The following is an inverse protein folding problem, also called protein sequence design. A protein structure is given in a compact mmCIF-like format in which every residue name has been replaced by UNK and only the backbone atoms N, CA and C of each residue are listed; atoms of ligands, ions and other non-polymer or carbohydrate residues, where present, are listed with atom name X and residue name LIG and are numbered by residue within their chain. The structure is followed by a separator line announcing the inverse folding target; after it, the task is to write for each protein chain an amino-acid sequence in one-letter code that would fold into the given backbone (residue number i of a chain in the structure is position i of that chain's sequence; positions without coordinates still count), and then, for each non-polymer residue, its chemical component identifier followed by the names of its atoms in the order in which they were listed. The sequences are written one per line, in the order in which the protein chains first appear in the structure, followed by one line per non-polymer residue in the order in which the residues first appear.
data_IF_299012008152
#
_entry.id   IF_299012008152
#
_cell.length_a   1.000
_cell.length_b   1.000
_cell.length_c   1.000
_cell.angle_alpha   90.00
_cell.angle_beta   90.00
_cell.angle_gamma   90.00
#
_symmetry.space_group_name_H-M   'P 1'
#
loop_
_entity.id
_entity.type
_entity.pdbx_description
1 polymer ?
#
# COMPACT_ATOMS: atom_id res chain seq x y z
N UNK A 1 -15.38 -41.36 1.15
CA UNK A 1 -14.58 -40.15 0.30
C UNK A 1 -13.84 -39.49 0.53
N UNK A 2 -12.37 -39.32 1.00
CA UNK A 2 -11.43 -38.73 1.50
C UNK A 2 -11.41 -37.26 0.21
N UNK A 3 -11.35 -37.62 -0.77
CA UNK A 3 -11.31 -36.47 -1.97
C UNK A 3 -12.77 -35.36 -2.26
N UNK A 4 -12.39 -34.18 -2.05
CA UNK A 4 -13.40 -33.16 -3.13
C UNK A 4 -13.30 -33.32 -4.63
N UNK A 5 -14.05 -33.13 -5.10
CA UNK A 5 -14.90 -32.75 -6.77
C UNK A 5 -15.05 -31.78 -6.86
N UNK A 6 -16.18 -30.56 -5.86
CA UNK A 6 -16.70 -29.75 -6.23
C UNK A 6 -16.59 -28.75 -4.81
N UNK A 7 -16.64 -27.42 -5.55
CA UNK A 7 -16.86 -26.36 -3.86
C UNK A 7 -17.89 -25.56 -4.96
N UNK A 8 -18.97 -25.69 -3.64
CA UNK A 8 -20.04 -24.67 -4.13
C UNK A 8 -20.04 -23.38 -2.66
N UNK A 9 -19.85 -22.00 -3.25
CA UNK A 9 -20.12 -20.92 -2.36
C UNK A 9 -20.97 -20.09 -2.52
N UNK A 10 -22.29 -20.53 -1.32
CA UNK A 10 -23.29 -19.94 -0.70
C UNK A 10 -23.69 -18.36 -0.67
N UNK A 11 -24.53 -17.33 -0.84
CA UNK A 11 -24.83 -16.14 0.28
C UNK A 11 -23.92 -15.58 -0.20
N UNK A 12 -23.37 -15.15 -1.15
CA UNK A 12 -22.38 -14.00 -1.04
C UNK A 12 -22.32 -13.62 -3.13
N UNK A 13 -21.82 -12.00 -3.01
CA UNK A 13 -21.99 -11.92 -4.64
C UNK A 13 -20.49 -12.31 -5.04
N UNK A 14 -20.27 -11.50 -6.08
CA UNK A 14 -19.27 -12.17 -6.70
C UNK A 14 -18.24 -12.43 -6.95
N UNK A 15 -18.04 -11.01 -5.98
CA UNK A 15 -16.43 -10.35 -5.70
C UNK A 15 -15.92 -11.76 -4.65
N UNK A 16 -17.20 -11.73 -3.54
CA UNK A 16 -17.05 -12.33 -2.21
C UNK A 16 -16.50 -14.19 -2.47
N UNK A 17 -16.93 -14.66 -3.43
CA UNK A 17 -17.25 -15.79 -3.92
C UNK A 17 -15.92 -15.99 -4.38
N UNK A 18 -15.04 -15.21 -5.64
CA UNK A 18 -13.88 -15.34 -5.88
C UNK A 18 -12.96 -15.45 -4.81
N UNK A 19 -12.98 -14.11 -3.71
CA UNK A 19 -12.16 -14.14 -2.69
C UNK A 19 -12.22 -15.45 -1.55
N UNK A 20 -13.77 -15.89 -1.23
CA UNK A 20 -13.93 -17.15 -0.74
C UNK A 20 -12.85 -18.61 -1.11
N UNK A 21 -13.22 -18.68 -2.39
CA UNK A 21 -12.55 -19.63 -2.73
C UNK A 21 -10.72 -19.66 -3.04
N UNK A 22 -9.99 -18.41 -2.99
CA UNK A 22 -8.88 -18.48 -2.87
C UNK A 22 -8.69 -18.77 -1.70
N UNK A 23 -9.12 -18.40 -0.48
CA UNK A 23 -8.91 -18.68 1.03
C UNK A 23 -9.00 -19.76 0.99
N UNK A 24 -9.98 -20.86 0.31
CA UNK A 24 -10.29 -21.80 0.68
C UNK A 24 -9.23 -22.50 0.23
N UNK A 25 -8.56 -22.23 -0.46
CA UNK A 25 -7.44 -23.14 -1.56
C UNK A 25 -5.98 -22.63 -0.99
N UNK A 26 -5.99 -21.49 -0.46
CA UNK A 26 -4.83 -21.17 0.34
C UNK A 26 -4.77 -22.00 1.92
N UNK A 27 -5.95 -22.36 2.47
CA UNK A 27 -6.01 -23.19 3.80
C UNK A 27 -6.05 -24.51 2.92
N UNK A 28 -5.89 -25.02 2.17
CA UNK A 28 -5.73 -26.16 1.05
C UNK A 28 -7.12 -27.24 1.18
N UNK A 29 -7.94 -26.45 1.18
CA UNK A 29 -9.32 -26.80 0.84
C UNK A 29 -9.42 -26.64 -1.02
N UNK A 30 -9.56 -27.46 -1.48
CA UNK A 30 -9.94 -27.30 -2.75
C UNK A 30 -9.99 -28.73 -3.72
N UNK A 31 -10.57 -28.33 -5.37
CA UNK A 31 -10.97 -29.51 -6.02
C UNK A 31 -9.95 -30.43 -6.26
N UNK A 32 -10.09 -31.91 -5.90
CA UNK A 32 -9.06 -32.81 -6.55
C UNK A 32 -8.31 -33.11 -5.13
N UNK A 33 -8.24 -32.54 -3.99
CA UNK A 33 -7.72 -32.46 -2.75
C UNK A 33 -8.21 -33.68 -1.86
N UNK A 34 -7.03 -34.08 -0.83
CA UNK A 34 -7.89 -34.70 0.41
C UNK A 34 -8.38 -33.77 1.34
N UNK A 35 -9.75 -33.53 2.02
CA UNK A 35 -10.51 -33.13 2.87
C UNK A 35 -9.70 -33.03 4.03
N UNK A 36 -9.23 -32.29 4.99
CA UNK A 36 -9.41 -32.49 6.27
C UNK A 36 -9.88 -31.64 7.22
N UNK A 37 -10.56 -31.93 8.33
CA UNK A 37 -11.11 -31.00 8.83
C UNK A 37 -10.45 -30.03 9.46
N UNK A 38 -8.78 -30.10 9.63
CA UNK A 38 -8.07 -29.35 10.36
C UNK A 38 -7.91 -28.13 9.22
N UNK A 39 -7.67 -28.08 7.79
CA UNK A 39 -8.00 -27.36 6.64
C UNK A 39 -9.44 -26.66 6.33
N UNK A 40 -10.09 -27.20 6.52
CA UNK A 40 -11.47 -26.70 7.15
C UNK A 40 -12.00 -25.47 7.77
N UNK A 41 -11.50 -26.03 9.15
CA UNK A 41 -11.09 -24.97 10.41
C UNK A 41 -10.66 -23.86 9.86
N UNK A 42 -9.20 -24.09 9.40
CA UNK A 42 -8.57 -22.81 9.08
C UNK A 42 -9.45 -22.03 7.68
N UNK A 43 -9.74 -22.70 6.71
CA UNK A 43 -10.54 -22.04 5.95
C UNK A 43 -11.88 -20.93 6.63
N UNK A 44 -12.30 -22.10 7.32
CA UNK A 44 -13.50 -21.04 8.48
C UNK A 44 -13.20 -19.89 8.65
N UNK A 45 -12.10 -19.84 9.76
CA UNK A 45 -11.32 -18.84 10.04
C UNK A 45 -10.65 -17.98 9.01
N UNK A 46 -9.93 -17.96 8.44
CA UNK A 46 -9.86 -17.06 7.17
C UNK A 46 -11.17 -16.10 6.71
N UNK A 47 -12.39 -16.96 6.08
CA UNK A 47 -13.63 -16.39 6.05
C UNK A 47 -14.06 -15.19 6.68
N UNK A 48 -13.83 -15.93 8.26
CA UNK A 48 -14.31 -14.56 8.75
C UNK A 48 -13.89 -13.19 9.04
N UNK A 49 -12.25 -13.20 8.30
CA UNK A 49 -11.61 -12.51 8.07
C UNK A 49 -11.68 -11.41 7.13
N UNK A 50 -12.81 -11.60 6.40
CA UNK A 50 -13.64 -11.01 5.23
C UNK A 50 -14.32 -9.99 5.71
N UNK A 51 -14.01 -8.74 4.79
CA UNK A 51 -15.15 -7.82 5.75
C UNK A 51 -16.47 -7.86 5.48
N UNK A 52 -17.34 -7.68 6.48
CA UNK A 52 -18.78 -7.99 6.46
C UNK A 52 -19.20 -9.08 6.92
N UNK A 53 -18.20 -10.19 6.91
CA UNK A 53 -18.74 -11.78 6.84
C UNK A 53 -18.70 -12.05 8.38
N UNK A 54 -19.99 -12.50 8.77
CA UNK A 54 -20.39 -12.95 10.35
C UNK A 54 -20.56 -14.24 10.30
N UNK A 55 -20.89 -14.56 9.56
CA UNK A 55 -20.90 -16.04 9.43
C UNK A 55 -20.54 -16.52 8.30
N UNK A 56 -19.83 -18.13 8.42
CA UNK A 56 -18.90 -18.73 7.50
C UNK A 56 -19.46 -20.53 7.97
N UNK A 57 -19.63 -21.10 7.58
CA UNK A 57 -19.74 -22.57 7.14
C UNK A 57 -18.84 -23.26 6.16
N UNK A 58 -18.19 -24.51 6.62
CA UNK A 58 -17.13 -25.10 5.55
C UNK A 58 -17.85 -26.75 5.82
N UNK A 59 -18.88 -27.25 5.16
CA UNK A 59 -19.09 -28.90 5.15
C UNK A 59 -19.10 -29.46 3.94
N UNK A 60 -18.93 -30.30 4.69
CA UNK A 60 -18.73 -31.58 3.42
C UNK A 60 -19.61 -32.61 3.39
N UNK A 61 -20.62 -32.90 1.89
CA UNK A 61 -21.06 -33.49 1.47
C UNK A 61 -21.00 -34.42 0.95
N UNK A 62 -20.59 -35.76 1.19
CA UNK A 62 -20.21 -36.32 0.05
C UNK A 62 -18.82 -35.80 -0.99
N UNK A 63 -18.49 -35.71 -2.03
CA UNK A 63 -17.02 -35.06 -2.41
C UNK A 63 -17.67 -33.79 -2.85
N UNK A 64 -18.52 -32.96 -1.89
CA UNK A 64 -18.71 -31.72 -2.77
C UNK A 64 -18.45 -30.96 -1.29
N UNK A 65 -18.18 -29.59 -1.18
CA UNK A 65 -18.08 -28.79 -0.51
C UNK A 65 -19.23 -27.80 -0.44
N UNK A 66 -20.07 -27.22 0.56
CA UNK A 66 -20.71 -26.68 0.62
C UNK A 66 -19.69 -25.38 1.16
N UNK A 67 -19.96 -24.42 1.07
CA UNK A 67 -19.57 -23.07 1.84
C UNK A 67 -20.48 -21.69 2.07
N UNK A 68 -21.11 -21.56 3.22
CA UNK A 68 -21.93 -20.87 3.42
C UNK A 68 -21.75 -19.08 4.17
N UNK A 69 -22.01 -18.29 3.49
CA UNK A 69 -20.86 -17.14 3.56
C UNK A 69 -22.75 -15.96 4.32
N UNK A 70 -22.64 -16.00 5.50
CA UNK A 70 -23.36 -14.42 5.60
C UNK A 70 -22.90 -13.09 5.93
N UNK A 71 -23.60 -12.02 5.02
CA UNK A 71 -22.70 -10.97 5.25
C UNK A 71 -23.99 -10.00 6.07
N UNK A 72 -23.43 -9.12 6.67
CA UNK A 72 -24.38 -7.75 7.41
C UNK A 72 -24.56 -6.95 6.44
N UNK A 73 -26.18 -6.61 5.74
CA UNK A 73 -26.16 -5.63 4.53
C UNK A 73 -25.93 -4.63 4.99
N UNK A 74 -25.48 -4.12 6.05
CA UNK A 74 -24.81 -2.87 6.60
C UNK A 74 -23.77 -2.74 7.30
N UNK A 75 -22.37 -3.62 6.59
CA UNK A 75 -21.40 -3.37 6.73
C UNK A 75 -20.89 -2.08 5.56
N UNK A 76 -20.32 -1.52 6.79
CA UNK A 76 -19.74 0.10 6.55
C UNK A 76 -18.80 -0.69 5.08
N UNK A 77 -18.91 -0.06 3.78
CA UNK A 77 -17.97 -0.05 2.71
C UNK A 77 -16.92 0.17 2.80
N UNK A 78 -15.93 -0.50 2.93
CA UNK A 78 -14.42 -0.18 3.21
C UNK A 78 -14.45 1.40 2.87
N UNK A 79 -13.59 2.37 3.57
CA UNK A 79 -14.25 3.50 3.03
C UNK A 79 -12.95 3.93 2.47
N UNK A 80 -12.44 3.63 1.04
CA UNK A 80 -11.18 3.79 0.53
C UNK A 80 -11.03 5.00 -0.08
N UNK A 81 -10.15 5.75 0.34
CA UNK A 81 -9.24 6.82 -0.01
C UNK A 81 -9.78 7.23 -1.59
N UNK A 82 -10.06 8.38 -1.64
CA UNK A 82 -10.71 8.95 -3.31
C UNK A 82 -9.35 9.15 -4.03
N UNK A 83 -8.52 9.67 -3.63
CA UNK A 83 -6.84 10.01 -4.25
C UNK A 83 -6.02 10.03 -3.64
N UNK A 84 -4.97 10.06 -3.97
CA UNK A 84 -3.55 9.72 -3.81
C UNK A 84 -3.16 11.42 -3.79
N UNK A 85 -2.57 11.47 -2.59
CA UNK A 85 -2.02 13.08 -2.69
C UNK A 85 -0.31 12.82 -2.18
N UNK A 86 0.30 13.81 -2.64
CA UNK A 86 1.80 14.20 -2.61
C UNK A 86 2.41 13.96 -0.80
N UNK A 87 3.14 13.83 0.18
CA UNK A 87 3.26 13.53 1.64
C UNK A 87 3.77 14.74 1.40
N UNK A 88 4.57 15.24 0.50
CA UNK A 88 5.80 15.92 0.80
C UNK A 88 6.20 16.77 -0.62
N UNK A 89 7.11 17.74 -0.99
CA UNK A 89 7.45 18.42 -1.76
C UNK A 89 8.62 17.82 -2.69
N UNK A 90 8.91 17.38 -4.02
CA UNK A 90 9.66 16.31 -4.36
C UNK A 90 9.40 16.52 -5.89
N UNK A 91 9.75 15.39 -6.42
CA UNK A 91 9.48 15.35 -8.29
C UNK A 91 9.33 13.66 -8.36
N UNK A 92 8.57 13.08 -8.60
CA UNK A 92 7.72 11.50 -9.07
C UNK A 92 8.77 11.00 -10.05
N UNK A 93 9.52 10.34 -8.95
CA UNK A 93 10.28 8.90 -9.78
C UNK A 93 9.66 7.86 -10.21
N UNK A 94 8.54 7.87 -9.75
CA UNK A 94 7.99 6.58 -10.34
C UNK A 94 6.40 6.25 -9.63
N UNK A 95 5.59 6.26 -10.94
CA UNK A 95 4.00 6.51 -10.63
C UNK A 95 3.65 5.15 -11.32
N UNK A 96 2.59 4.17 -10.35
CA UNK A 96 1.88 2.75 -10.73
C UNK A 96 0.51 3.43 -10.45
N UNK A 97 -0.27 3.12 -11.38
CA UNK A 97 -1.89 3.75 -11.40
C UNK A 97 -2.46 2.16 -11.94
N UNK A 98 -3.55 1.90 -10.74
CA UNK A 98 -3.97 0.47 -10.87
C UNK A 98 -5.21 0.70 -11.28
N UNK A 99 -5.95 1.68 -10.41
CA UNK A 99 -7.45 1.86 -10.50
C UNK A 99 -7.53 4.16 -10.60
N UNK A 100 -7.87 4.99 -10.71
CA UNK A 100 -8.49 6.48 -10.67
C UNK A 100 -7.77 7.05 -12.12
N UNK A 101 -7.28 8.03 -11.91
CA UNK A 101 -6.54 8.69 -13.55
C UNK A 101 -5.54 9.53 -13.02
N UNK A 102 -4.50 9.37 -13.70
CA UNK A 102 -2.81 9.92 -13.17
C UNK A 102 -3.04 11.11 -13.75
N UNK A 103 -2.58 12.23 -12.33
CA UNK A 103 -2.59 14.05 -12.43
C UNK A 103 -1.27 14.29 -12.83
N UNK A 104 -0.19 13.58 -12.92
CA UNK A 104 1.11 14.09 -12.73
C UNK A 104 1.86 12.76 -13.45
N UNK A 105 3.02 12.92 -13.62
CA UNK A 105 4.07 11.94 -15.01
C UNK A 105 5.12 11.97 -13.95
N UNK A 106 6.05 10.30 -14.70
CA UNK A 106 7.20 10.43 -14.16
C UNK A 106 8.41 11.60 -14.27
N UNK A 107 8.80 12.58 -13.44
CA UNK A 107 9.58 13.20 -13.49
C UNK A 107 9.04 15.01 -13.68
N UNK A 108 7.89 14.61 -13.15
CA UNK A 108 7.10 16.07 -12.41
C UNK A 108 7.39 16.36 -11.20
N UNK A 109 7.68 17.80 -10.95
CA UNK A 109 7.61 18.33 -9.79
C UNK A 109 6.10 18.60 -8.74
N UNK A 110 6.06 18.09 -7.42
CA UNK A 110 5.37 18.13 -6.90
C UNK A 110 5.25 18.96 -5.81
N UNK A 111 3.94 19.18 -5.36
CA UNK A 111 3.87 20.40 -4.05
C UNK A 111 3.55 19.18 -2.92
N UNK A 112 3.68 19.37 -1.89
CA UNK A 112 3.09 18.58 -0.54
C UNK A 112 1.51 18.81 -0.59
N UNK A 113 0.72 17.58 -0.38
CA UNK A 113 -0.67 17.83 -0.21
C UNK A 113 -1.26 17.93 -2.02
N UNK A 114 -0.22 18.07 -2.75
CA UNK A 114 -1.23 17.91 -4.21
C UNK A 114 -1.41 16.46 -4.77
N UNK A 115 -2.32 16.56 -5.56
CA UNK A 115 -2.94 15.45 -5.77
C UNK A 115 -2.37 14.69 -7.05
N UNK A 116 -1.89 13.36 -7.05
CA UNK A 116 -1.21 12.84 -7.64
C UNK A 116 -1.71 11.50 -8.68
N UNK A 117 -3.04 11.10 -8.21
CA UNK A 117 -3.78 10.04 -8.69
C UNK A 117 -5.21 11.02 -8.00
N UNK A 118 -6.14 11.14 -9.41
CA UNK A 118 -7.70 11.00 -9.01
C UNK A 118 -8.70 9.82 -9.02
N UNK A 119 -9.42 9.58 -7.90
CA UNK A 119 -10.94 9.12 -8.15
C UNK A 119 -11.89 9.29 -8.88
N UNK A 120 -11.39 8.97 -10.27
CA UNK A 120 -12.06 9.09 -11.37
C UNK A 120 -11.74 8.54 -12.82
N UNK A 121 -12.56 8.39 -13.12
CA UNK A 121 -11.68 8.07 -15.13
C UNK A 121 -12.92 8.50 -16.22
N UNK A 122 -12.30 8.68 -17.18
CA UNK A 122 -13.35 9.46 -18.26
C UNK A 122 -13.61 7.67 -19.25
N UNK A 123 -14.95 7.82 -19.49
CA UNK A 123 -15.58 6.85 -20.19
C UNK A 123 -15.21 7.40 -21.86
N UNK A 124 -15.43 6.65 -22.85
CA UNK A 124 -15.21 6.66 -23.89
C UNK A 124 -16.05 7.62 -25.06
N UNK A 125 -17.00 8.00 -24.20
CA UNK A 125 -18.57 9.36 -24.24
C UNK A 125 -17.93 10.93 -23.79
N UNK A 126 -16.90 10.71 -22.93
CA UNK A 126 -16.00 11.83 -22.42
C UNK A 126 -17.12 12.17 -21.33
N UNK A 127 -17.53 11.15 -20.05
CA UNK A 127 -18.55 11.47 -19.07
C UNK A 127 -17.01 10.95 -17.98
N UNK A 128 -16.56 11.87 -17.01
CA UNK A 128 -16.53 11.56 -15.70
C UNK A 128 -16.99 10.65 -15.09
N UNK A 129 -16.59 9.81 -14.62
CA UNK A 129 -17.18 8.77 -13.41
C UNK A 129 -16.48 8.78 -12.37
N UNK A 130 -17.01 8.79 -11.08
CA UNK A 130 -16.25 8.81 -9.73
C UNK A 130 -15.85 7.26 -9.64
N UNK A 131 -15.06 7.38 -8.99
CA UNK A 131 -13.98 5.86 -8.27
C UNK A 131 -13.89 5.85 -7.51
N UNK A 132 -12.30 4.75 -6.88
CA UNK A 132 -11.72 5.34 -5.96
C UNK A 132 -10.37 5.51 -6.34
N UNK A 133 -9.22 6.19 -6.21
CA UNK A 133 -7.56 5.98 -6.89
C UNK A 133 -7.34 4.41 -6.01
N UNK A 134 -6.38 3.80 -6.65
CA UNK A 134 -5.32 2.58 -6.47
C UNK A 134 -3.99 2.78 -6.56
N UNK A 135 -3.27 3.29 -6.32
CA UNK A 135 -1.64 3.61 -6.54
C UNK A 135 -0.69 3.50 -5.75
N UNK A 136 0.08 3.46 -6.63
CA UNK A 136 1.86 3.40 -5.86
C UNK A 136 2.46 4.85 -6.54
N UNK A 137 3.18 5.32 -5.26
CA UNK A 137 4.24 6.46 -5.77
C UNK A 137 5.05 6.83 -5.83
N UNK A 138 6.88 6.88 -5.97
CA UNK A 138 7.94 7.10 -5.66
C UNK A 138 8.27 8.13 -5.62
N UNK A 139 8.45 9.26 -4.83
CA UNK A 139 8.74 10.33 -4.69
C UNK A 139 10.27 11.16 -4.33
N UNK A 140 11.26 11.84 -4.86
CA UNK A 140 12.69 12.17 -4.86
C UNK A 140 12.38 13.38 -4.14
N UNK A 141 12.99 13.47 -2.66
CA UNK A 141 12.49 14.91 -1.91
C UNK A 141 13.80 15.32 -1.72
N UNK A 142 14.22 16.30 -2.01
CA UNK A 142 15.13 17.45 -1.33
C UNK A 142 15.41 17.79 0.11
N UNK A 143 15.76 17.31 1.03
CA UNK A 143 15.50 18.01 2.28
C UNK A 143 17.09 18.67 2.63
N UNK A 144 17.10 19.85 3.55
CA UNK A 144 18.57 20.54 3.76
C UNK A 144 18.43 20.51 4.97
N UNK A 145 19.46 20.38 6.34
CA UNK A 145 19.83 20.24 7.11
C UNK A 145 21.07 20.93 7.74
N UNK A 146 21.35 21.86 8.58
CA UNK A 146 22.13 22.59 8.91
C UNK A 146 22.79 22.33 10.32
N UNK A 147 24.01 22.28 10.50
CA UNK A 147 24.54 21.70 11.62
C UNK A 147 25.83 22.28 12.07
N UNK A 148 25.39 23.42 13.54
CA UNK A 148 26.89 24.05 13.37
C UNK A 148 28.08 23.27 14.86
N UNK A 149 29.42 23.32 14.37
CA UNK A 149 30.56 22.79 15.09
C UNK A 149 31.61 23.94 15.87
N UNK A 150 31.97 23.20 16.94
CA UNK A 150 33.03 24.42 16.64
C UNK A 150 34.57 24.47 16.45
N UNK A 151 35.11 23.23 15.77
CA UNK A 151 35.92 23.17 14.66
C UNK A 151 35.38 22.65 13.30
N UNK A 152 35.83 22.73 12.39
CA UNK A 152 35.89 21.97 10.83
C UNK A 152 37.03 20.52 11.20
N UNK A 153 36.37 19.38 11.11
CA UNK A 153 36.92 18.03 11.35
C UNK A 153 36.00 17.33 10.24
N UNK A 154 37.09 16.10 10.10
CA UNK A 154 35.91 15.04 9.37
C UNK A 154 35.37 14.01 10.24
N UNK A 155 35.08 14.42 11.85
CA UNK A 155 34.42 13.84 12.64
C UNK A 155 32.98 14.13 13.03
N UNK A 156 33.42 16.08 12.83
CA UNK A 156 32.11 16.92 12.92
C UNK A 156 31.22 16.85 11.38
N UNK A 157 31.78 16.21 10.33
CA UNK A 157 31.40 16.37 8.99
C UNK A 157 30.43 14.88 9.33
N UNK A 158 31.32 13.83 9.37
CA UNK A 158 30.76 12.41 9.86
C UNK A 158 29.35 12.58 10.58
N UNK A 159 29.19 13.29 11.94
CA UNK A 159 28.70 13.81 12.55
C UNK A 159 27.14 14.28 12.07
N UNK A 160 27.39 15.41 11.03
CA UNK A 160 26.92 16.44 10.82
C UNK A 160 25.74 15.44 9.73
N UNK A 161 26.03 14.40 9.12
CA UNK A 161 25.70 13.52 8.46
C UNK A 161 25.08 12.53 8.80
N UNK A 162 25.70 12.20 9.81
CA UNK A 162 24.78 10.65 10.03
C UNK A 162 23.19 11.72 10.93
N UNK A 163 23.00 12.93 11.67
CA UNK A 163 22.08 13.37 12.28
C UNK A 163 21.46 13.49 11.44
N UNK A 164 22.00 14.42 10.00
CA UNK A 164 20.73 14.45 8.61
C UNK A 164 20.01 13.34 8.40
N UNK A 165 21.05 12.28 8.39
CA UNK A 165 20.22 10.47 8.01
C UNK A 165 19.18 10.99 8.64
N UNK A 166 19.59 10.68 9.64
CA UNK A 166 18.38 10.20 10.87
C UNK A 166 17.56 11.08 11.05
N UNK A 167 17.25 12.32 11.06
CA UNK A 167 16.30 13.33 10.57
C UNK A 167 15.60 13.01 9.55
N UNK A 168 16.22 12.44 8.62
CA UNK A 168 15.17 12.30 6.99
C UNK A 168 14.31 11.70 7.05
N UNK A 169 13.76 10.77 7.56
CA UNK A 169 13.39 9.44 7.66
C UNK A 169 13.05 9.42 5.84
N UNK A 170 13.66 8.01 5.50
CA UNK A 170 12.93 7.81 4.15
C UNK A 170 14.41 7.23 3.80
N UNK A 171 14.81 6.31 2.51
CA UNK A 171 15.78 5.82 2.00
C UNK A 171 16.72 7.26 1.18
N UNK A 172 18.30 7.40 1.61
CA UNK A 172 18.65 8.25 1.34
C UNK A 172 19.47 7.73 0.14
N UNK A 173 18.55 8.71 -1.73
CA UNK A 173 19.64 8.58 -2.77
C UNK A 173 20.62 8.83 -3.21
N UNK A 174 20.56 10.68 -2.60
CA UNK A 174 22.16 11.21 -2.99
C UNK A 174 22.30 12.16 -2.12
N UNK A 175 23.17 12.57 -1.32
CA UNK A 175 23.63 13.34 -0.16
C UNK A 175 24.83 14.47 -1.12
N UNK A 176 24.95 15.95 -0.48
CA UNK A 176 25.70 16.40 -0.36
C UNK A 176 26.25 17.27 0.84
N UNK A 177 27.05 17.78 1.07
CA UNK A 177 27.55 18.24 2.03
C UNK A 177 28.50 19.61 1.95
N UNK A 178 28.43 20.38 2.32
CA UNK A 178 29.72 21.70 2.36
C UNK A 178 29.51 22.24 3.53
N UNK A 179 30.93 23.21 4.06
CA UNK A 179 31.33 23.73 5.05
C UNK A 179 31.16 24.85 4.77
N UNK A 180 31.02 25.79 6.18
CA UNK A 180 30.87 27.22 5.99
C UNK A 180 31.37 27.77 7.32
N UNK A 181 32.81 28.79 7.43
CA UNK A 181 32.93 29.25 8.65
C UNK A 181 31.98 30.53 8.91
N UNK A 182 31.45 30.43 9.86
CA UNK A 182 31.03 31.81 10.88
C UNK A 182 31.34 31.62 12.29
N UNK A 183 31.60 33.35 12.77
CA UNK A 183 31.91 33.72 13.92
C UNK A 183 32.73 32.86 14.88
N UNK A 184 33.70 32.03 13.94
CA UNK A 184 34.06 30.88 14.92
C UNK A 184 33.58 29.87 15.05
N UNK A 185 33.16 29.06 14.40
CA UNK A 185 32.35 27.96 14.19
C UNK A 185 32.25 27.93 12.93
N UNK A 186 32.03 26.39 12.87
CA UNK A 186 32.07 25.54 10.80
C UNK A 186 30.17 25.26 10.93
N UNK A 187 29.43 25.86 10.60
CA UNK A 187 28.07 25.25 9.88
C UNK A 187 27.97 24.24 8.97
N UNK A 188 28.00 23.63 9.16
CA UNK A 188 27.98 22.18 7.45
C UNK A 188 26.12 22.04 7.13
N UNK A 189 26.07 22.54 5.98
CA UNK A 189 24.95 22.12 5.06
C UNK A 189 25.02 20.61 4.66
N UNK A 190 23.89 19.78 5.06
CA UNK A 190 23.73 18.60 4.12
C UNK A 190 22.42 18.02 3.82
N UNK A 191 22.49 18.76 2.53
CA UNK A 191 21.56 18.28 1.42
C UNK A 191 21.33 16.83 1.10
N UNK A 192 19.93 16.01 1.35
CA UNK A 192 19.79 14.49 1.33
C UNK A 192 18.41 14.91 0.12
N UNK A 193 18.76 13.84 -0.67
CA UNK A 193 17.44 13.73 -1.59
C UNK A 193 17.19 11.87 -1.01
N UNK A 194 15.71 11.86 -0.78
CA UNK A 194 15.64 11.20 0.38
C UNK A 194 14.17 10.23 -1.49
N UNK A 195 13.97 9.39 -0.89
CA UNK A 195 12.58 8.17 -1.55
C UNK A 195 11.97 8.24 -0.59
N UNK A 196 10.80 9.22 -1.01
CA UNK A 196 9.44 8.75 -0.36
C UNK A 196 8.64 8.14 -0.99
N UNK A 197 8.40 7.07 -0.20
CA UNK A 197 6.53 5.95 -1.05
C UNK A 197 5.43 6.21 -0.36
N UNK A 198 4.40 6.33 -1.10
CA UNK A 198 3.30 6.62 -0.71
C UNK A 198 2.26 5.78 -1.69
N UNK A 199 1.31 5.37 -1.10
CA UNK A 199 0.14 4.41 -1.54
C UNK A 199 -1.27 4.42 -1.01
N UNK A 200 -2.03 4.07 -1.63
CA UNK A 200 -3.35 4.25 -1.94
C UNK A 200 -4.19 2.81 -1.76
N UNK A 201 -5.44 2.30 -1.55
CA UNK A 201 -6.09 1.23 -1.93
C UNK A 201 -5.35 0.30 -2.46
N UNK A 202 -4.16 -0.16 -2.37
CA UNK A 202 -3.01 -1.00 -2.23
C UNK A 202 -3.81 -2.72 -1.41
#
# INVERSE_FOLDING_TARGET
NRFVLRIDVQGSGAYLRDRAVQLLADAGVRAFAPYGEENAAAARSALLTLPGVVFASVEKNGCCVTVTLEQIEDAPAPAYERSLYAPAAGVVETLTVLRGTALVAEGDAVGAGQELVGGWFETEGGERRETFASARCSLLCTRVYEYAFAEQSEESERRALAAARLSAGGEAVAQKISARGSGGETIYTVELTVRVRCSVNL
#
